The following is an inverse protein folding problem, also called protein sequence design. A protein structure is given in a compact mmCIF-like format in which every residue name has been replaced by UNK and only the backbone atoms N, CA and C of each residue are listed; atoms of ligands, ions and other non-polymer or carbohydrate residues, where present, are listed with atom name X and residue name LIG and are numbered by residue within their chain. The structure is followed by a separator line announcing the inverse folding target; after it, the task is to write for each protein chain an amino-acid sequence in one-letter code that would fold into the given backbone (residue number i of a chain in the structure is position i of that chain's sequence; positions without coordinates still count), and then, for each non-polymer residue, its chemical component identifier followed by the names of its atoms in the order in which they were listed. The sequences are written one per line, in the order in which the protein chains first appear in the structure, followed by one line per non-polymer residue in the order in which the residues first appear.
data_IF_285649126718
#
_entry.id   IF_285649126718
#
_cell.length_a   1.000
_cell.length_b   1.000
_cell.length_c   1.000
_cell.angle_alpha   90.00
_cell.angle_beta   90.00
_cell.angle_gamma   90.00
#
_symmetry.space_group_name_H-M   'P 1'
#
loop_
_entity.id
_entity.type
_entity.pdbx_description
1 polymer ?
#
# COMPACT_ATOMS: atom_id res chain seq x y z
N UNK A 1 -7.69 2.41 1.17
CA UNK A 1 -6.89 2.42 0.07
C UNK A 1 -7.41 2.19 -1.25
N UNK A 2 -7.12 2.46 -2.42
CA UNK A 2 -7.36 1.60 -4.01
C UNK A 2 -6.86 0.88 -3.89
N UNK A 3 -6.90 -0.49 -4.09
CA UNK A 3 -5.86 -1.61 -4.29
C UNK A 3 -6.06 -1.94 -5.70
N UNK A 4 -5.48 -2.18 -6.75
CA UNK A 4 -5.08 -2.67 -7.69
C UNK A 4 -4.22 -4.01 -8.20
N UNK A 5 -5.40 -4.72 -8.33
CA UNK A 5 -4.85 -6.69 -8.62
C UNK A 5 -4.31 -6.42 -9.92
N UNK A 6 -2.86 -7.13 -9.90
CA UNK A 6 -2.32 -6.74 -11.72
C UNK A 6 -2.99 -7.44 -12.14
N UNK A 7 -3.13 -9.07 -11.50
CA UNK A 7 -3.70 -10.33 -12.53
C UNK A 7 -5.67 -10.20 -13.35
N UNK A 8 -6.08 -9.05 -12.76
CA UNK A 8 -7.22 -8.97 -13.07
C UNK A 8 -7.35 -7.66 -13.61
N UNK A 9 -6.88 -6.68 -13.18
CA UNK A 9 -7.20 -4.84 -13.56
C UNK A 9 -8.08 -4.41 -12.55
N UNK A 10 -8.75 -5.33 -11.85
CA UNK A 10 -9.87 -4.70 -11.08
C UNK A 10 -9.01 -3.62 -10.05
N UNK A 11 -9.62 -2.65 -9.90
CA UNK A 11 -9.00 -2.19 -8.79
C UNK A 11 -10.42 -1.42 -7.52
N UNK A 12 -10.09 -2.37 -6.10
CA UNK A 12 -11.05 -2.08 -4.96
C UNK A 12 -10.86 -1.12 -3.86
N UNK A 13 -11.91 -0.46 -3.38
CA UNK A 13 -11.49 -0.21 -1.99
C UNK A 13 -10.83 -1.07 -0.98
N UNK A 14 -9.68 -1.07 -0.44
CA UNK A 14 -9.78 -2.14 0.53
C UNK A 14 -9.07 -1.31 2.22
N UNK A 15 -9.38 -1.67 3.24
CA UNK A 15 -9.13 -1.40 4.31
C UNK A 15 -7.81 -1.60 4.39
N UNK A 16 -6.98 -0.66 5.47
CA UNK A 16 -5.35 -0.70 5.49
C UNK A 16 -5.59 -0.88 6.94
N UNK A 17 -4.90 -2.12 7.44
CA UNK A 17 -4.70 -2.66 8.08
C UNK A 17 -3.71 -1.84 9.27
N UNK A 18 -2.03 -2.30 8.46
CA UNK A 18 -1.09 -1.92 9.12
C UNK A 18 0.25 -1.52 8.30
N UNK A 19 1.18 -1.34 8.23
CA UNK A 19 2.36 -0.87 7.02
C UNK A 19 3.06 -2.23 7.68
N UNK A 20 3.86 -2.97 6.93
CA UNK A 20 4.72 -4.23 7.45
C UNK A 20 6.36 -3.17 6.86
N UNK A 21 6.57 -2.33 5.78
CA UNK A 21 7.63 -2.38 5.13
C UNK A 21 7.67 -0.67 4.69
N UNK A 22 8.31 -0.01 4.98
CA UNK A 22 8.66 0.95 3.82
C UNK A 22 10.38 1.44 4.13
N UNK A 23 10.30 1.08 2.72
CA UNK A 23 11.57 1.51 1.98
C UNK A 23 12.35 2.99 2.26
N UNK A 24 11.66 3.95 2.83
CA UNK A 24 12.01 5.43 3.23
C UNK A 24 12.45 5.31 4.45
N UNK A 25 12.60 4.63 5.22
CA UNK A 25 13.23 4.49 6.72
C UNK A 25 12.26 3.15 7.17
N UNK A 26 12.83 2.32 8.40
CA UNK A 26 12.66 1.51 9.04
C UNK A 26 11.79 2.31 10.48
N UNK A 27 11.99 3.44 11.12
CA UNK A 27 11.41 3.86 11.98
C UNK A 27 9.63 4.27 11.36
N UNK A 28 9.36 4.87 9.98
CA UNK A 28 8.18 4.90 9.15
C UNK A 28 6.95 3.79 9.61
N UNK A 29 7.74 2.53 9.66
CA UNK A 29 6.59 1.35 9.72
C UNK A 29 6.31 1.42 11.28
N UNK A 30 7.09 1.69 12.77
CA UNK A 30 6.78 1.70 13.17
C UNK A 30 5.47 3.19 14.10
N UNK A 31 5.76 3.91 13.49
CA UNK A 31 4.98 5.44 13.07
C UNK A 31 3.85 5.10 12.16
N UNK A 32 3.55 3.92 11.42
CA UNK A 32 2.41 3.93 10.06
C UNK A 32 2.38 4.85 9.19
N UNK A 33 3.79 5.65 9.04
CA UNK A 33 3.66 6.39 7.88
C UNK A 33 4.08 5.87 6.27
N UNK A 34 2.93 6.34 5.66
CA UNK A 34 2.61 5.55 4.57
C UNK A 34 3.78 6.31 3.27
N UNK A 35 4.72 6.23 2.99
CA UNK A 35 4.65 6.89 1.47
C UNK A 35 5.21 5.94 0.33
N UNK A 36 5.47 6.49 -0.80
CA UNK A 36 5.31 5.50 -2.34
C UNK A 36 6.35 4.76 -2.35
N UNK A 37 6.31 3.32 -2.38
CA UNK A 37 6.82 1.82 -2.16
C UNK A 37 6.96 1.56 -0.91
N UNK A 38 5.74 2.32 -0.13
CA UNK A 38 6.24 1.18 1.50
C UNK A 38 5.02 0.29 0.63
N UNK A 39 4.82 -0.85 1.98
CA UNK A 39 4.17 -2.40 1.69
C UNK A 39 3.16 -2.43 2.84
N UNK A 40 1.93 -2.04 3.03
CA UNK A 40 1.22 -2.06 3.53
C UNK A 40 -0.10 -3.62 3.60
N UNK A 41 -0.21 -3.75 4.69
CA UNK A 41 -1.18 -4.78 4.82
C UNK A 41 -2.72 -4.08 5.07
N UNK A 42 -3.23 -5.27 3.65
CA UNK A 42 -5.02 -4.76 3.64
C UNK A 42 -5.66 -6.03 4.00
N UNK A 43 -7.05 -5.38 3.62
CA UNK A 43 -7.90 -6.88 4.05
C UNK A 43 -8.17 -7.74 2.47
N UNK A 44 -7.21 -6.87 1.28
CA UNK A 44 -7.16 -8.34 0.31
C UNK A 44 -5.71 -8.81 0.10
N UNK A 45 -5.34 -8.61 1.03
CA UNK A 45 -3.72 -9.07 1.33
C UNK A 45 -2.69 -7.72 1.10
N UNK A 46 -1.35 -8.64 0.98
CA UNK A 46 -0.17 -7.20 0.69
C UNK A 46 -0.36 -6.36 -0.40
N UNK A 47 -0.09 -4.81 -0.27
CA UNK A 47 0.35 -4.55 -1.82
C UNK A 47 1.19 -3.13 -1.23
N UNK A 48 1.46 -2.82 -2.35
CA UNK A 48 2.84 -1.79 -2.30
C UNK A 48 1.99 -0.70 -2.86
N UNK A 49 2.45 0.34 -2.28
CA UNK A 49 1.30 1.51 -2.54
C UNK A 49 2.53 2.80 -3.71
N UNK A 50 1.92 3.10 -4.24
CA UNK A 50 2.53 3.35 -5.91
C UNK A 50 2.32 4.89 -5.72
N UNK A 51 1.17 5.84 -5.64
CA UNK A 51 1.09 7.23 -5.14
C UNK A 51 1.68 7.68 -4.04
N UNK A 52 1.91 8.94 -4.24
CA UNK A 52 2.16 9.84 -3.22
C UNK A 52 1.11 10.29 -1.83
N UNK A 53 0.58 10.08 -1.08
CA UNK A 53 -0.63 10.05 -0.42
C UNK A 53 -0.84 11.69 -0.03
N UNK A 54 0.61 12.35 -0.11
CA UNK A 54 0.47 13.68 0.17
C UNK A 54 -0.06 14.52 -1.03
N UNK A 55 0.51 14.57 -2.08
CA UNK A 55 0.21 14.85 -3.33
C UNK A 55 -1.17 14.64 -3.99
N UNK A 56 -1.42 13.22 -3.86
CA UNK A 56 -2.92 12.72 -4.84
C UNK A 56 -3.86 12.89 -3.92
N UNK A 57 -4.16 12.54 -2.57
CA UNK A 57 -4.84 13.11 -1.22
C UNK A 57 -5.61 11.36 -1.28
N UNK A 58 -5.14 10.75 -1.91
CA UNK A 58 -5.91 8.93 -2.06
C UNK A 58 -4.58 7.86 -2.03
N UNK A 59 -4.58 7.08 -1.64
CA UNK A 59 -3.40 5.78 -1.64
C UNK A 59 -4.39 4.92 -2.26
N UNK A 60 -3.52 4.89 -3.52
CA UNK A 60 -3.08 3.84 -4.43
C UNK A 60 -1.85 3.01 -4.62
N UNK A 61 -2.41 1.98 -4.34
CA UNK A 61 -1.97 0.73 -4.06
C UNK A 61 -2.09 -0.85 -4.78
N UNK A 62 -0.77 -1.76 -5.50
CA UNK A 62 -0.83 -2.60 -6.45
C UNK A 62 -0.94 -3.88 -5.28
N UNK A 63 -1.71 -4.88 -5.55
CA UNK A 63 -1.33 -6.07 -4.72
C UNK A 63 0.16 -6.66 -5.43
N UNK A 64 0.77 -6.88 -3.84
CA UNK A 64 2.31 -7.87 -4.23
C UNK A 64 1.84 -9.58 -4.03
N UNK A 65 1.62 -10.33 -5.07
CA UNK A 65 1.33 -11.55 -4.91
C UNK A 65 2.73 -11.74 -4.24
N UNK A 66 3.09 -12.64 -2.87
CA UNK A 66 3.78 -13.01 -2.68
C UNK A 66 3.92 -14.15 -3.82
N UNK A 67 4.96 -14.79 -4.66
CA UNK A 67 5.69 -15.75 -5.28
C UNK A 67 6.30 -16.64 -4.30
#
# INVERSE_FOLDING_TARGET
ACVTDPSTGKTQKAEILRVVKNPANVDYNRRGVITKGAVIETSLGLARVTSRPGQHGIINAVLIREE
#
